data_IF_038666417007
#
_entry.id   IF_038666417007
#
_cell.length_a   1.000
_cell.length_b   1.000
_cell.length_c   1.000
_cell.angle_alpha   90.00
_cell.angle_beta   90.00
_cell.angle_gamma   90.00
#
_symmetry.space_group_name_H-M   'P 1'
#
loop_
_entity.id
_entity.type
_entity.pdbx_description
1 polymer ?
#
# COMPACT_ATOMS: atom_id res chain seq x y z
N UNK A 1 24.00 -25.63 13.15
CA UNK A 1 22.59 -25.99 13.50
C UNK A 1 21.69 -26.68 12.67
N UNK A 2 20.67 -27.62 12.50
CA UNK A 2 19.83 -27.91 12.14
C UNK A 2 18.92 -26.31 11.37
N UNK A 3 18.74 -26.37 10.07
CA UNK A 3 18.03 -25.16 10.02
C UNK A 3 16.73 -24.63 10.39
N UNK A 4 15.83 -25.94 10.58
CA UNK A 4 14.76 -26.03 10.91
C UNK A 4 14.63 -25.89 12.93
N UNK A 5 15.24 -26.04 13.37
CA UNK A 5 15.41 -25.84 15.31
C UNK A 5 15.80 -24.29 15.25
N UNK A 6 16.47 -23.90 14.55
CA UNK A 6 16.68 -22.38 14.56
C UNK A 6 15.84 -21.55 14.06
N UNK A 7 14.59 -21.97 13.28
CA UNK A 7 13.41 -20.97 13.13
C UNK A 7 12.16 -21.34 14.66
N UNK A 8 12.33 -22.75 14.99
CA UNK A 8 11.53 -23.09 16.22
C UNK A 8 11.94 -22.42 17.28
N UNK A 9 13.23 -21.74 17.46
CA UNK A 9 14.02 -21.50 18.75
C UNK A 9 14.09 -19.40 18.64
N UNK A 10 13.97 -18.64 17.53
CA UNK A 10 14.25 -16.93 16.92
C UNK A 10 12.97 -17.09 15.89
N UNK A 11 12.15 -17.87 15.36
CA UNK A 11 11.35 -17.35 14.77
C UNK A 11 11.95 -16.54 13.10
N UNK A 12 11.26 -15.30 12.81
CA UNK A 12 11.66 -14.53 11.68
C UNK A 12 12.79 -13.42 11.85
N UNK A 13 13.43 -13.90 12.92
CA UNK A 13 14.64 -13.27 13.10
C UNK A 13 15.81 -14.09 13.30
N UNK A 14 15.79 -15.20 12.93
CA UNK A 14 16.73 -16.08 12.34
C UNK A 14 17.27 -16.40 11.23
N UNK A 15 18.48 -16.66 11.23
CA UNK A 15 19.07 -16.33 9.79
C UNK A 15 18.77 -17.33 8.63
N UNK A 16 17.75 -18.01 8.67
CA UNK A 16 17.19 -19.07 8.44
C UNK A 16 16.48 -18.45 7.19
N UNK A 17 15.28 -17.29 8.05
CA UNK A 17 14.44 -16.58 7.00
C UNK A 17 15.23 -15.63 6.63
N UNK A 18 15.91 -15.51 6.63
CA UNK A 18 17.54 -14.43 5.46
C UNK A 18 17.82 -15.12 4.60
N UNK A 19 18.49 -16.16 4.34
CA UNK A 19 19.09 -16.93 3.17
C UNK A 19 18.67 -18.70 3.08
N UNK A 20 17.65 -18.81 3.66
CA UNK A 20 17.21 -20.39 3.52
C UNK A 20 16.90 -20.62 2.18
N UNK A 21 16.25 -21.71 1.87
CA UNK A 21 15.57 -22.26 0.70
C UNK A 21 14.51 -21.36 0.47
N UNK A 22 13.35 -20.77 0.95
CA UNK A 22 12.33 -19.89 0.85
C UNK A 22 12.93 -18.69 0.90
N UNK A 23 13.71 -18.05 1.03
CA UNK A 23 14.54 -16.48 0.89
C UNK A 23 15.08 -16.86 -0.05
N UNK A 24 15.78 -17.96 -0.58
CA UNK A 24 16.58 -17.81 -1.61
C UNK A 24 15.32 -17.86 -3.01
N UNK A 25 14.76 -19.13 -2.78
CA UNK A 25 13.82 -19.05 -3.95
C UNK A 25 12.87 -17.23 -4.94
N UNK A 26 12.27 -16.78 -3.23
CA UNK A 26 11.70 -15.58 -3.36
C UNK A 26 12.74 -14.70 -3.88
N UNK A 27 14.45 -14.76 -3.50
CA UNK A 27 15.63 -13.94 -4.53
C UNK A 27 15.38 -14.15 -5.92
N UNK A 28 15.34 -15.06 -6.49
CA UNK A 28 15.45 -15.63 -7.61
C UNK A 28 14.23 -15.85 -8.44
N UNK A 29 12.90 -15.27 -7.71
CA UNK A 29 12.03 -14.78 -8.41
C UNK A 29 11.78 -13.32 -9.61
N UNK A 30 11.68 -13.58 -10.69
CA UNK A 30 10.91 -12.94 -11.47
C UNK A 30 10.22 -11.31 -10.55
N UNK A 31 9.43 -11.14 -9.54
CA UNK A 31 9.18 -10.93 -8.93
C UNK A 31 9.98 -9.78 -8.53
N UNK A 32 10.44 -10.78 -7.43
CA UNK A 32 11.22 -9.96 -6.39
C UNK A 32 12.94 -9.08 -7.15
N UNK A 33 12.84 -9.49 -8.53
CA UNK A 33 14.01 -9.01 -9.21
C UNK A 33 13.15 -7.48 -9.87
N UNK A 34 11.99 -7.65 -10.14
CA UNK A 34 11.24 -6.28 -10.97
C UNK A 34 11.15 -5.73 -9.89
N UNK A 35 10.80 -5.82 -8.46
CA UNK A 35 10.85 -5.50 -7.28
C UNK A 35 12.07 -4.55 -6.72
N UNK A 36 13.16 -4.88 -6.49
CA UNK A 36 14.17 -4.39 -6.58
C UNK A 36 14.83 -3.42 -7.99
N UNK A 37 14.49 -3.78 -9.20
CA UNK A 37 14.79 -2.50 -9.94
C UNK A 37 14.04 -1.37 -9.49
N UNK A 38 12.92 -1.84 -9.64
CA UNK A 38 11.77 -0.55 -9.36
C UNK A 38 12.23 0.48 -7.87
N UNK A 39 12.84 -0.45 -6.93
CA UNK A 39 13.24 -0.15 -5.50
C UNK A 39 14.75 1.21 -5.68
N UNK A 40 15.55 0.43 -6.59
CA UNK A 40 16.47 1.19 -7.17
C UNK A 40 16.52 2.31 -7.61
N UNK A 41 15.09 2.67 -8.92
CA UNK A 41 14.81 3.18 -9.43
C UNK A 41 14.10 4.65 -8.44
N UNK A 42 13.17 4.22 -7.78
CA UNK A 42 12.24 5.23 -6.75
C UNK A 42 13.63 5.84 -5.86
N UNK A 43 15.00 5.10 -5.12
CA UNK A 43 15.78 5.85 -4.53
C UNK A 43 16.51 6.71 -5.21
N UNK A 44 16.74 5.72 -6.41
CA UNK A 44 17.84 6.89 -7.22
C UNK A 44 16.78 8.56 -7.95
N UNK A 45 15.41 8.42 -7.79
CA UNK A 45 14.49 9.67 -7.49
C UNK A 45 14.21 10.44 -6.84
N UNK A 46 14.66 9.46 -5.40
CA UNK A 46 14.31 10.40 -4.36
C UNK A 46 15.49 11.30 -3.74
N UNK A 47 16.72 10.65 -4.54
CA UNK A 47 18.12 11.34 -4.35
C UNK A 47 18.30 12.41 -4.98
N UNK A 48 17.32 12.29 -5.97
CA UNK A 48 17.65 13.86 -6.48
C UNK A 48 16.65 14.79 -6.63
N UNK A 49 15.62 14.62 -5.50
CA UNK A 49 14.72 15.39 -5.53
C UNK A 49 15.11 16.87 -4.77
N UNK A 50 14.79 18.30 -5.07
CA UNK A 50 15.44 19.27 -4.89
C UNK A 50 14.58 20.23 -4.11
N UNK A 51 14.02 19.74 -2.88
CA UNK A 51 12.60 20.13 -1.77
C UNK A 51 13.06 21.83 -1.50
N UNK A 52 12.05 22.55 -2.37
CA UNK A 52 11.94 23.50 -1.74
C UNK A 52 11.38 23.81 -0.72
N UNK A 53 11.71 25.06 0.68
CA UNK A 53 10.95 24.92 1.76
C UNK A 53 9.89 25.58 1.99
N UNK A 54 9.93 26.48 1.17
CA UNK A 54 8.63 27.34 0.85
C UNK A 54 7.70 27.06 -0.16
N UNK A 55 7.81 25.56 -0.59
CA UNK A 55 6.59 25.04 -1.08
C UNK A 55 5.87 23.76 -0.34
N UNK A 56 5.25 24.30 0.44
CA UNK A 56 4.70 23.44 1.39
C UNK A 56 4.26 21.72 0.71
N UNK A 57 3.56 21.95 -0.69
CA UNK A 57 3.44 20.81 -1.63
C UNK A 57 4.01 20.19 -1.86
N UNK A 58 5.52 20.93 -2.30
CA UNK A 58 6.25 20.05 -2.76
C UNK A 58 7.47 19.12 -1.22
N UNK A 59 7.37 19.74 -0.02
CA UNK A 59 7.81 19.12 0.81
C UNK A 59 6.59 17.83 1.39
N UNK A 60 5.57 18.19 1.66
CA UNK A 60 4.64 17.00 2.10
C UNK A 60 4.49 16.03 1.28
N UNK A 61 4.62 16.33 -0.11
CA UNK A 61 4.40 14.98 -1.16
C UNK A 61 5.67 14.44 -0.90
N UNK A 62 6.90 15.10 -0.97
CA UNK A 62 7.98 14.22 -1.05
C UNK A 62 8.34 13.51 0.49
N UNK A 63 7.59 14.02 1.16
CA UNK A 63 7.99 13.33 2.38
C UNK A 63 6.70 11.81 2.33
N UNK A 64 5.40 12.51 1.92
CA UNK A 64 4.71 10.68 1.72
C UNK A 64 4.95 9.66 0.93
N UNK A 65 6.00 10.66 -0.62
CA UNK A 65 7.08 9.23 -1.01
C UNK A 65 8.10 8.42 -0.04
N UNK A 66 8.61 9.53 0.54
CA UNK A 66 9.78 8.99 0.83
C UNK A 66 9.14 7.84 1.92
N UNK A 67 7.86 7.84 2.58
CA UNK A 67 7.74 7.25 3.41
C UNK A 67 6.76 5.79 2.88
N UNK A 68 6.32 5.90 1.45
CA UNK A 68 6.11 5.14 0.84
C UNK A 68 7.27 4.21 -0.04
N UNK A 69 8.21 4.81 -0.13
CA UNK A 69 9.40 3.78 -0.60
C UNK A 69 9.94 2.96 0.33
N UNK A 70 10.12 3.53 1.65
CA UNK A 70 10.40 3.11 2.92
C UNK A 70 9.30 1.54 3.35
N UNK A 71 7.80 1.82 3.09
CA UNK A 71 6.94 0.84 3.53
C UNK A 71 6.89 -0.25 1.79
N UNK A 72 7.91 0.14 0.88
CA UNK A 72 8.01 -0.67 0.05
C UNK A 72 8.82 -1.53 0.23
N UNK A 73 9.99 -1.18 0.61
CA UNK A 73 11.14 -1.72 1.21
C UNK A 73 11.14 -2.62 1.96
N UNK A 74 10.18 -2.50 3.46
CA UNK A 74 9.54 -3.14 4.27
C UNK A 74 9.02 -4.48 3.92
N UNK A 75 8.15 -3.82 2.56
CA UNK A 75 7.36 -4.93 2.17
C UNK A 75 8.23 -6.34 1.47
N UNK A 76 9.27 -5.70 0.61
CA UNK A 76 9.96 -7.03 0.02
C UNK A 76 11.14 -7.66 1.38
N UNK A 77 11.60 -6.81 2.14
CA UNK A 77 12.49 -7.58 3.02
C UNK A 77 11.36 -8.71 3.83
N UNK A 78 10.05 -7.94 3.87
CA UNK A 78 8.89 -9.37 4.97
C UNK A 78 8.78 -10.42 3.83
N UNK A 79 8.72 -9.86 2.73
CA UNK A 79 8.06 -11.31 1.72
C UNK A 79 9.07 -12.35 1.94
N UNK A 80 10.71 -11.69 1.85
CA UNK A 80 11.49 -12.34 1.56
C UNK A 80 11.49 -13.91 2.99
N UNK A 81 10.82 -13.00 4.04
CA UNK A 81 11.02 -14.05 5.49
C UNK A 81 9.62 -14.92 5.54
N UNK A 82 8.71 -14.87 4.74
CA UNK A 82 7.44 -15.00 4.77
C UNK A 82 6.79 -14.90 5.59
N UNK A 83 6.72 -13.49 5.86
CA UNK A 83 5.71 -12.52 6.79
C UNK A 83 4.68 -12.18 6.14
N UNK A 84 3.70 -13.11 5.76
CA UNK A 84 2.16 -12.48 5.08
C UNK A 84 1.61 -11.75 5.84
N UNK A 85 1.45 -11.82 6.56
CA UNK A 85 0.18 -11.10 7.49
C UNK A 85 0.93 -9.68 7.89
N UNK A 86 2.39 -9.11 7.28
CA UNK A 86 2.92 -8.46 7.75
C UNK A 86 2.92 -7.58 6.49
N UNK A 87 3.22 -8.33 5.63
CA UNK A 87 3.18 -7.95 4.37
C UNK A 87 1.58 -7.50 3.96
N UNK A 88 1.03 -8.16 4.19
CA UNK A 88 -0.63 -7.09 4.26
C UNK A 88 -0.76 -6.16 4.88
N UNK A 89 -0.67 -5.56 6.04
CA UNK A 89 -0.39 -4.89 6.93
C UNK A 89 0.07 -3.38 6.21
N UNK A 90 1.35 -4.10 5.51
CA UNK A 90 2.39 -2.72 5.14
C UNK A 90 1.64 -2.39 3.39
N UNK A 91 0.99 -3.30 2.99
CA UNK A 91 0.69 -2.77 1.51
C UNK A 91 -0.10 -2.22 1.97
N UNK A 92 -1.08 -2.24 2.97
CA UNK A 92 -2.33 -1.45 3.20
C UNK A 92 -2.04 -0.17 3.94
N UNK A 93 -1.09 0.50 4.98
CA UNK A 93 -0.46 1.68 4.96
C UNK A 93 0.36 2.13 3.75
N UNK A 94 0.92 1.40 2.64
CA UNK A 94 1.43 2.05 1.28
C UNK A 94 -0.03 2.69 0.82
N UNK A 95 -0.99 1.61 0.66
CA UNK A 95 -2.26 2.09 -0.18
C UNK A 95 -2.71 3.24 0.64
N UNK A 96 -2.65 3.74 2.16
CA UNK A 96 -3.13 5.16 2.06
C UNK A 96 -2.36 6.43 2.17
N UNK A 97 -1.24 5.56 1.71
CA UNK A 97 0.16 6.62 1.59
C UNK A 97 -0.11 7.33 -0.01
N UNK A 98 -0.96 6.06 -0.47
CA UNK A 98 -0.77 6.24 -2.55
C UNK A 98 -1.87 7.13 -2.03
N UNK A 99 -3.38 6.89 -1.62
CA UNK A 99 -4.48 7.80 -1.29
C UNK A 99 -4.52 9.05 -0.83
N UNK A 100 -3.33 9.25 -0.06
CA UNK A 100 -3.28 10.75 0.47
C UNK A 100 -2.15 11.58 -0.62
N UNK A 101 -1.23 10.88 -0.89
CA UNK A 101 -0.33 11.28 -2.56
C UNK A 101 -1.10 11.67 -3.21
N UNK A 102 -2.12 10.91 -4.10
CA UNK A 102 -2.90 11.21 -5.03
C UNK A 102 -3.77 12.52 -4.64
N UNK A 103 -4.61 11.95 -3.76
CA UNK A 103 -5.42 12.96 -3.78
C UNK A 103 -5.18 14.41 -3.15
N UNK A 104 -4.01 14.57 -2.05
CA UNK A 104 -3.17 15.93 -2.13
C UNK A 104 -2.63 16.48 -3.60
N UNK A 105 -1.92 15.83 -4.03
CA UNK A 105 -1.30 16.18 -5.69
C UNK A 105 -2.41 17.21 -6.58
N UNK A 106 -3.56 15.61 -6.73
CA UNK A 106 -4.62 16.44 -7.54
C UNK A 106 -5.82 17.67 -6.93
N UNK A 107 -5.56 17.63 -5.24
CA UNK A 107 -6.59 18.70 -4.69
C UNK A 107 -5.73 19.78 -4.17
N UNK A 108 -5.40 20.67 -4.35
CA UNK A 108 -4.43 21.91 -3.31
C UNK A 108 -5.41 22.35 -2.33
N UNK A 109 -6.56 22.48 -2.35
CA UNK A 109 -7.71 22.99 -1.37
C UNK A 109 -7.43 21.83 0.21
N UNK A 110 -7.58 20.59 -0.37
CA UNK A 110 -7.46 19.58 0.62
C UNK A 110 -6.05 19.13 0.99
N UNK A 111 -4.98 19.58 0.72
CA UNK A 111 -3.31 19.58 1.39
C UNK A 111 -3.25 20.76 2.15
N UNK A 112 -4.05 22.01 1.94
CA UNK A 112 -4.01 22.56 2.60
C UNK A 112 -4.89 22.98 3.94
N UNK A 113 -6.26 22.12 3.93
CA UNK A 113 -7.04 21.99 4.91
C UNK A 113 -5.95 21.16 5.57
N UNK A 114 -5.43 19.61 5.27
CA UNK A 114 -4.63 19.16 6.30
C UNK A 114 -3.92 19.37 6.84
N UNK A 115 -2.72 20.60 6.31
CA UNK A 115 -1.44 20.84 7.24
C UNK A 115 -1.77 22.20 7.76
N UNK A 116 -2.14 22.94 7.42
CA UNK A 116 -2.38 24.16 8.29
C UNK A 116 -3.90 24.85 8.28
N UNK A 117 -4.76 24.43 7.67
CA UNK A 117 -6.28 24.80 7.48
C UNK A 117 -7.00 24.56 8.75
N UNK A 118 -7.88 25.83 9.25
CA UNK A 118 -8.83 25.96 10.34
C UNK A 118 -9.98 24.80 9.58
N UNK A 119 -11.06 24.52 10.79
CA UNK A 119 -12.04 24.11 10.81
C UNK A 119 -13.00 24.54 9.44
N UNK A 120 -12.97 25.72 9.64
CA UNK A 120 -13.92 26.15 7.77
C UNK A 120 -13.28 25.80 6.90
N UNK A 121 -12.07 25.69 7.10
CA UNK A 121 -11.52 25.08 5.28
C UNK A 121 -11.27 23.72 5.14
N UNK A 122 -11.72 23.16 5.77
CA UNK A 122 -12.01 21.74 6.13
C UNK A 122 -13.37 21.38 5.84
N UNK A 123 -14.24 22.16 6.29
CA UNK A 123 -15.72 21.81 6.06
C UNK A 123 -15.89 22.63 4.62
N UNK A 124 -15.31 23.28 3.72
CA UNK A 124 -15.22 23.82 2.24
C UNK A 124 -15.04 22.94 1.94
N UNK A 125 -13.98 21.77 2.12
CA UNK A 125 -13.21 20.67 1.06
C UNK A 125 -14.44 19.54 1.11
N UNK A 126 -15.15 19.25 2.30
CA UNK A 126 -16.23 18.48 2.47
C UNK A 126 -17.55 18.48 1.94
N UNK A 127 -17.84 19.92 1.71
CA UNK A 127 -19.37 20.81 1.23
C UNK A 127 -18.98 20.36 -0.55
N UNK A 128 -17.58 21.03 -0.78
CA UNK A 128 -17.76 20.24 -2.08
C UNK A 128 -17.49 18.88 -2.63
N UNK A 129 -16.99 18.08 -1.82
CA UNK A 129 -17.23 16.56 -1.91
C UNK A 129 -18.71 16.18 -1.85
N UNK A 130 -19.77 16.41 -0.86
CA UNK A 130 -21.02 16.58 -0.72
C UNK A 130 -21.51 16.94 -2.35
N UNK A 131 -21.32 18.26 -2.80
CA UNK A 131 -21.67 18.47 -4.22
C UNK A 131 -21.40 18.20 -5.35
N UNK A 132 -20.12 17.53 -5.22
CA UNK A 132 -19.87 16.44 -5.99
C UNK A 132 -20.54 15.42 -6.40
N UNK A 133 -20.55 14.32 -5.11
CA UNK A 133 -21.83 13.09 -4.63
C UNK A 133 -23.04 13.37 -5.10
N UNK A 134 -23.77 14.57 -4.60
CA UNK A 134 -25.14 14.83 -5.52
C UNK A 134 -25.27 14.90 -6.79
N UNK A 135 -24.35 15.03 -7.41
CA UNK A 135 -23.82 15.60 -9.43
C UNK A 135 -23.98 14.04 -9.69
N UNK A 136 -22.95 12.95 -9.44
CA UNK A 136 -22.28 11.82 -9.59
C UNK A 136 -22.06 10.61 -8.31
N UNK A 137 -23.32 10.79 -7.53
CA UNK A 137 -22.69 9.38 -6.22
C UNK A 137 -22.20 8.30 -6.87
N UNK A 138 -21.29 8.42 -6.00
CA UNK A 138 -20.27 7.02 -6.17
C UNK A 138 -20.38 6.44 -4.57
N UNK A 139 -20.94 7.13 -3.08
CA UNK A 139 -20.85 6.83 -2.02
C UNK A 139 -22.23 6.08 -1.71
N UNK A 140 -22.06 4.99 -0.57
CA UNK A 140 -23.36 4.74 0.00
C UNK A 140 -23.95 5.36 0.96
N UNK A 141 -25.38 4.81 0.61
CA UNK A 141 -26.03 5.81 1.99
C UNK A 141 -25.49 5.79 3.25
N UNK A 142 -24.76 5.06 3.90
CA UNK A 142 -23.72 4.96 4.86
C UNK A 142 -22.64 6.14 5.01
N UNK A 143 -21.97 5.87 3.80
CA UNK A 143 -20.86 7.27 3.50
C UNK A 143 -21.27 8.39 3.14
N UNK A 144 -22.31 8.80 2.77
CA UNK A 144 -23.18 10.05 2.45
C UNK A 144 -23.72 10.39 3.92
N UNK A 145 -23.99 9.66 4.72
CA UNK A 145 -25.03 9.57 5.82
C UNK A 145 -23.49 10.49 6.73
N UNK A 146 -22.21 9.70 7.20
CA UNK A 146 -21.00 10.03 7.79
C UNK A 146 -20.77 11.51 6.94
N UNK A 147 -20.45 11.71 5.57
CA UNK A 147 -20.25 13.13 5.19
C UNK A 147 -20.99 14.11 5.43
N UNK A 148 -22.60 14.09 5.63
CA UNK A 148 -23.32 15.04 5.79
C UNK A 148 -23.06 15.61 7.77
N UNK A 149 -23.02 14.29 8.26
CA UNK A 149 -23.18 14.44 10.14
C UNK A 149 -21.50 15.24 10.12
N UNK A 150 -20.40 14.09 9.90
CA UNK A 150 -19.06 15.73 9.83
C UNK A 150 -19.42 17.01 9.10
N UNK A 151 -20.01 17.00 8.32
CA UNK A 151 -20.14 18.81 7.78
C UNK A 151 -21.09 19.17 8.42
N UNK A 152 -21.95 18.76 9.70
CA UNK A 152 -23.21 19.19 10.49
C UNK A 152 -22.45 19.02 11.69
N UNK A 153 -21.31 18.91 12.44
CA UNK A 153 -20.62 18.46 13.11
C UNK A 153 -20.55 20.26 13.99
N UNK A 154 -20.74 20.71 15.12
CA UNK A 154 -21.01 21.96 15.76
C UNK A 154 -19.68 22.24 16.61
N UNK A 155 -18.74 21.29 16.74
CA UNK A 155 -17.67 20.65 17.69
C UNK A 155 -16.20 21.24 17.24
N UNK A 156 -16.36 21.62 16.20
CA UNK A 156 -14.55 21.55 15.47
C UNK A 156 -14.81 20.28 14.29
N UNK A 157 -14.28 20.41 13.08
CA UNK A 157 -13.74 19.20 11.80
C UNK A 157 -12.30 19.25 12.57
N UNK A 158 -12.20 18.27 13.01
CA UNK A 158 -10.65 17.82 12.77
C UNK A 158 -9.95 16.62 11.49
N UNK A 159 -8.75 16.74 11.37
CA UNK A 159 -8.13 15.91 10.25
C UNK A 159 -8.31 14.66 10.19
N UNK A 160 -8.71 14.26 11.61
CA UNK A 160 -9.37 12.34 11.59
C UNK A 160 -10.77 12.45 11.14
N UNK A 161 -11.69 13.65 11.25
CA UNK A 161 -12.73 13.60 10.50
C UNK A 161 -13.02 13.01 8.58
N UNK A 162 -12.26 13.49 8.43
CA UNK A 162 -11.57 13.33 6.71
C UNK A 162 -11.29 11.80 6.54
N UNK A 163 -12.03 11.21 6.63
CA UNK A 163 -12.06 9.67 6.72
C UNK A 163 -11.13 8.89 5.37
N UNK A 164 -10.65 7.77 5.72
CA UNK A 164 -9.96 7.39 4.59
C UNK A 164 -10.66 7.41 2.78
N UNK A 165 -12.21 6.88 3.04
CA UNK A 165 -12.94 6.76 1.81
C UNK A 165 -13.20 8.21 0.86
N UNK A 166 -13.55 9.68 2.16
CA UNK A 166 -13.21 10.34 1.67
C UNK A 166 -12.49 10.68 0.70
N UNK A 167 -10.91 10.43 1.02
CA UNK A 167 -9.44 11.07 0.38
C UNK A 167 -9.18 10.30 -0.55
N UNK A 168 -10.34 8.73 -0.78
CA UNK A 168 -9.59 7.78 -1.74
C UNK A 168 -10.83 8.36 -2.93
N UNK A 169 -11.83 8.54 -2.97
CA UNK A 169 -12.83 9.07 -3.85
C UNK A 169 -12.03 10.53 -4.70
N UNK A 170 -11.64 11.28 -3.34
CA UNK A 170 -10.74 12.74 -3.94
C UNK A 170 -9.46 12.32 -4.72
N UNK A 171 -9.22 11.01 -4.24
CA UNK A 171 -7.98 10.43 -5.21
C UNK A 171 -8.38 10.10 -6.92
N UNK A 172 -10.07 9.40 -6.64
CA UNK A 172 -10.32 8.39 -7.52
C UNK A 172 -9.91 7.10 -7.74
N UNK A 173 -9.66 6.62 -6.01
CA UNK A 173 -9.05 5.35 -5.91
C UNK A 173 -10.27 4.63 -4.81
N UNK A 174 -11.86 4.61 -4.90
CA UNK A 174 -12.69 4.18 -4.04
C UNK A 174 -12.67 3.04 -4.50
N UNK A 175 -12.09 2.25 -5.27
CA UNK A 175 -12.41 1.03 -5.63
C UNK A 175 -11.66 0.14 -4.92
N UNK A 176 -10.40 0.74 -5.03
CA UNK A 176 -9.04 -0.04 -4.37
C UNK A 176 -9.24 0.30 -2.76
N UNK A 177 -10.11 0.99 -2.11
CA UNK A 177 -10.55 1.48 -1.07
C UNK A 177 -11.53 0.48 -0.44
N UNK A 178 -12.79 0.20 -1.88
CA UNK A 178 -13.44 -1.34 -1.27
C UNK A 178 -12.96 -2.46 -1.22
N UNK A 179 -12.27 -2.56 -2.21
CA UNK A 179 -11.05 -3.92 -2.67
C UNK A 179 -10.04 -4.47 -1.63
N UNK A 180 -9.10 -3.91 -2.11
CA UNK A 180 -8.00 -4.15 -1.70
C UNK A 180 -7.53 -4.11 -0.18
N UNK A 181 -7.82 -2.53 0.00
CA UNK A 181 -7.73 -2.16 1.30
C UNK A 181 -8.64 -2.79 2.16
N UNK A 182 -10.37 -3.10 2.41
CA UNK A 182 -10.94 -3.59 2.96
C UNK A 182 -10.31 -5.15 3.62
N UNK A 183 -9.42 -5.66 2.31
CA UNK A 183 -9.06 -7.17 2.36
C UNK A 183 -8.16 -7.31 3.46
N UNK A 184 -7.09 -6.10 3.10
CA UNK A 184 -5.82 -6.11 3.67
C UNK A 184 -6.15 -5.68 5.56
N UNK A 185 -7.18 -4.83 5.48
CA UNK A 185 -7.61 -4.65 6.98
C UNK A 185 -7.94 -5.27 7.76
N UNK A 186 -8.18 -6.77 7.04
CA UNK A 186 -8.79 -8.04 8.25
C UNK A 186 -7.10 -8.30 9.24
N UNK A 187 -6.33 -8.32 8.00
CA UNK A 187 -4.91 -8.81 9.12
C UNK A 187 -4.40 -7.69 9.72
N UNK A 188 -4.74 -6.44 9.44
CA UNK A 188 -4.53 -5.10 10.30
C UNK A 188 -5.24 -5.23 11.59
N UNK A 189 -6.63 -5.63 11.57
CA UNK A 189 -7.42 -5.80 12.49
C UNK A 189 -7.41 -7.37 13.44
N UNK A 190 -6.60 -8.30 13.28
CA UNK A 190 -6.61 -9.63 13.47
C UNK A 190 -7.91 -9.96 13.80
N UNK A 191 -8.97 -10.19 12.39
CA UNK A 191 -9.89 -10.67 12.66
C UNK A 191 -10.17 -12.26 12.30
N UNK A 192 -11.02 -12.85 13.12
CA UNK A 192 -11.31 -13.52 13.48
C UNK A 192 -10.78 -14.55 12.12
N UNK A 193 -11.13 -14.34 11.12
CA UNK A 193 -11.15 -15.22 10.25
C UNK A 193 -9.41 -15.18 9.57
N UNK A 194 -9.04 -13.76 9.69
CA UNK A 194 -7.37 -13.85 8.97
C UNK A 194 -6.64 -14.49 10.29
N UNK A 195 -7.05 -14.76 11.89
CA UNK A 195 -6.40 -15.51 12.30
C UNK A 195 -6.38 -16.86 12.16
N UNK A 196 -7.71 -17.29 12.25
CA UNK A 196 -8.05 -19.19 11.35
C UNK A 196 -7.03 -19.73 10.07
N UNK A 197 -6.45 -18.44 9.51
CA UNK A 197 -5.40 -18.77 8.46
C UNK A 197 -4.08 -19.19 9.13
N UNK A 198 -3.78 -18.91 10.01
CA UNK A 198 -2.51 -19.14 11.28
C UNK A 198 -2.83 -20.52 11.70
N UNK A 199 -4.07 -21.44 11.55
CA UNK A 199 -4.30 -23.11 11.64
C UNK A 199 -3.37 -23.75 10.56
N UNK A 200 -2.79 -25.09 11.14
CA UNK A 200 -2.91 -25.87 10.36
C UNK A 200 -3.94 -26.98 10.34
N UNK A 201 -4.87 -27.31 9.53
CA UNK A 201 -5.78 -28.39 9.43
C UNK A 201 -5.46 -29.49 8.42
N UNK A 202 -5.74 -31.14 9.10
CA UNK A 202 -5.55 -32.05 8.32
C UNK A 202 -7.02 -31.98 7.27
N UNK A 203 -6.91 -31.94 6.19
CA UNK A 203 -8.28 -32.02 5.52
C UNK A 203 -9.24 -33.21 5.29
N UNK A 204 -8.26 -34.61 5.78
CA UNK A 204 -9.40 -35.86 6.11
C UNK A 204 -10.06 -35.68 7.14
N UNK A 205 -9.23 -34.54 8.39
CA UNK A 205 -9.79 -35.56 9.40
C UNK A 205 -10.46 -33.71 10.73
N UNK A 206 -10.25 -33.04 9.57
CA UNK A 206 -10.62 -32.00 9.93
C UNK A 206 -9.99 -31.30 11.78
N UNK A 207 -9.06 -31.85 12.03
CA UNK A 207 -8.05 -31.80 13.33
C UNK A 207 -6.81 -30.86 13.15
N UNK A 208 -7.12 -30.03 13.70
CA UNK A 208 -6.19 -28.93 13.80
C UNK A 208 -4.59 -29.92 14.24
N UNK A 209 -3.47 -29.44 13.02
CA UNK A 209 -2.45 -30.25 13.35
C UNK A 209 -1.15 -29.24 13.59
N UNK A 210 -1.59 -28.16 14.05
CA UNK A 210 -0.76 -27.33 13.86
C UNK A 210 -0.71 -25.60 13.39
N UNK A 211 0.17 -24.86 13.82
CA UNK A 211 0.01 -23.59 13.76
C UNK A 211 1.01 -23.00 12.32
N UNK A 212 0.15 -22.35 11.36
CA UNK A 212 1.12 -22.22 10.10
C UNK A 212 1.86 -20.90 10.65
N UNK A 213 3.75 -20.86 10.63
CA UNK A 213 4.18 -20.21 11.23
C UNK A 213 5.18 -18.89 10.28
N UNK A 214 4.95 -19.55 9.02
CA UNK A 214 5.93 -19.43 8.22
C UNK A 214 5.09 -19.42 6.64
N UNK A 215 5.14 -18.33 5.54
CA UNK A 215 4.15 -18.63 4.32
C UNK A 215 5.20 -20.03 3.70
N UNK A 216 4.14 -20.63 3.36
CA UNK A 216 4.83 -22.58 2.69
C UNK A 216 4.94 -22.15 1.17
N UNK A 217 4.09 -20.99 1.06
CA UNK A 217 4.10 -20.98 -0.98
C UNK A 217 4.16 -19.31 -1.30
N UNK A 218 4.99 -19.07 -1.84
CA UNK A 218 4.93 -18.03 -2.49
C UNK A 218 4.34 -16.89 -3.03
N UNK A 219 3.03 -17.67 -4.06
CA UNK A 219 2.39 -16.75 -4.84
C UNK A 219 1.17 -15.66 -3.81
N UNK A 220 1.60 -15.68 -2.83
CA UNK A 220 0.32 -14.67 -1.95
C UNK A 220 1.36 -13.51 -2.03
N UNK A 221 2.67 -13.72 -1.21
CA UNK A 221 3.77 -12.71 -1.13
C UNK A 221 3.76 -12.14 -2.76
N UNK A 222 4.21 -12.92 -3.75
CA UNK A 222 4.43 -12.11 -5.08
C UNK A 222 3.66 -11.32 -5.48
N UNK A 223 2.28 -11.89 -5.14
CA UNK A 223 1.09 -11.27 -5.63
C UNK A 223 0.75 -9.56 -5.07
N UNK A 224 1.56 -9.69 -3.53
CA UNK A 224 1.50 -8.44 -2.34
C UNK A 224 2.87 -7.71 -2.94
N UNK A 225 3.48 -8.13 -3.79
CA UNK A 225 5.19 -7.64 -3.81
C UNK A 225 4.66 -6.59 -5.48
N UNK A 226 4.03 -7.07 -6.51
CA UNK A 226 3.71 -6.56 -7.25
C UNK A 226 2.53 -5.59 -7.32
N UNK A 227 1.40 -5.95 -6.12
CA UNK A 227 0.31 -4.73 -5.79
C UNK A 227 1.25 -3.61 -5.32
N UNK A 228 1.82 -3.80 -4.76
CA UNK A 228 2.75 -2.97 -3.59
C UNK A 228 3.79 -1.97 -4.62
N UNK A 229 3.97 -2.71 -5.70
CA UNK A 229 4.63 -2.02 -7.00
C UNK A 229 4.32 -1.11 -8.13
N UNK A 230 3.00 -1.82 -8.36
CA UNK A 230 1.90 -0.60 -8.84
C UNK A 230 1.52 0.62 -7.95
N UNK A 231 1.50 0.82 -6.86
CA UNK A 231 1.25 1.79 -6.10
C UNK A 231 2.30 2.48 -6.16
N UNK A 232 3.67 1.87 -6.14
CA UNK A 232 5.00 2.89 -5.79
C UNK A 232 5.30 3.33 -7.70
N UNK A 233 4.91 2.31 -8.55
CA UNK A 233 5.09 3.60 -9.82
C UNK A 233 4.32 4.88 -10.23
N UNK A 234 2.93 4.57 -9.60
CA UNK A 234 2.14 5.61 -9.18
C UNK A 234 2.68 6.79 -8.45
N UNK A 235 3.17 6.47 -7.43
CA UNK A 235 3.89 7.63 -6.69
C UNK A 235 5.22 8.16 -7.19
N UNK A 236 5.81 7.49 -7.69
CA UNK A 236 7.17 7.96 -8.60
C UNK A 236 6.65 8.66 -9.75
N UNK A 237 5.30 8.40 -10.47
CA UNK A 237 5.11 9.59 -11.99
C UNK A 237 4.72 10.63 -11.08
N UNK A 238 3.90 10.87 -9.77
CA UNK A 238 3.87 11.85 -8.92
C UNK A 238 5.17 12.86 -8.94
N UNK A 239 5.71 12.02 -8.18
CA UNK A 239 7.14 12.73 -7.77
C UNK A 239 8.01 13.36 -8.93
N UNK A 240 8.13 12.48 -10.21
CA UNK A 240 8.47 13.21 -11.41
C UNK A 240 7.86 14.94 -11.86
N UNK A 241 6.83 14.21 -11.83
CA UNK A 241 6.09 15.50 -12.02
C UNK A 241 6.30 16.78 -10.80
N UNK A 242 6.35 16.09 -10.06
CA UNK A 242 6.63 17.36 -8.87
C UNK A 242 7.91 17.68 -9.21
N UNK A 243 8.95 17.06 -9.17
CA UNK A 243 10.42 17.73 -9.19
C UNK A 243 10.71 18.20 -10.70
N UNK A 244 9.74 17.54 -11.96
CA UNK A 244 10.19 17.81 -12.90
C UNK A 244 11.57 16.82 -13.46
N UNK A 245 11.54 16.13 -13.17
CA UNK A 245 12.66 15.04 -13.31
C UNK A 245 12.33 14.34 -14.79
N UNK A 246 11.86 15.13 -15.84
CA UNK A 246 12.05 14.02 -17.14
C UNK A 246 12.25 12.76 -17.49
N UNK A 247 13.81 13.18 -17.31
CA UNK A 247 14.85 12.24 -17.85
C UNK A 247 14.58 10.71 -17.37
N UNK A 248 13.97 10.45 -15.80
CA UNK A 248 13.76 9.28 -15.37
C UNK A 248 12.66 8.70 -16.10
N UNK A 249 11.97 9.39 -16.66
CA UNK A 249 10.13 8.96 -17.63
C UNK A 249 10.81 7.48 -18.26
N UNK A 250 11.85 7.22 -18.48
CA UNK A 250 12.42 6.44 -19.67
C UNK A 250 12.71 5.32 -19.19
N UNK A 251 13.46 5.63 -18.17
CA UNK A 251 13.20 4.54 -17.14
C UNK A 251 12.46 3.71 -16.14
N UNK A 252 11.69 4.48 -15.80
CA UNK A 252 10.53 3.98 -15.71
C UNK A 252 9.57 3.38 -16.18
N UNK A 253 9.32 3.85 -17.44
CA UNK A 253 8.49 3.25 -19.02
C UNK A 253 9.20 1.69 -18.75
N UNK A 254 10.15 1.07 -18.68
CA UNK A 254 11.11 0.03 -19.12
C UNK A 254 11.07 -0.39 -17.91
N UNK A 255 10.82 -0.57 -16.25
CA UNK A 255 10.76 -0.92 -15.41
C UNK A 255 8.89 -1.15 -15.24
N UNK A 256 8.40 -0.38 -15.75
CA UNK A 256 6.90 -0.77 -15.95
C UNK A 256 6.63 -2.08 -17.01
N UNK A 257 7.13 -1.87 -17.94
CA UNK A 257 6.90 -2.95 -19.22
C UNK A 257 7.49 -4.50 -18.52
N UNK A 258 8.61 -4.38 -17.42
CA UNK A 258 9.07 -5.49 -17.11
C UNK A 258 7.96 -6.30 -15.90
N UNK A 259 7.62 -5.00 -15.13
CA UNK A 259 6.35 -5.58 -13.99
C UNK A 259 5.30 -6.19 -14.64
N UNK A 260 4.56 -5.45 -15.67
CA UNK A 260 3.70 -5.80 -16.63
C UNK A 260 4.13 -7.23 -17.38
N UNK A 261 4.99 -7.84 -17.48
CA UNK A 261 5.31 -8.74 -18.36
C UNK A 261 5.19 -9.82 -16.89
N UNK A 262 5.93 -9.64 -16.20
CA UNK A 262 5.85 -10.59 -14.36
C UNK A 262 4.24 -10.53 -14.32
N UNK A 263 3.61 -9.61 -14.07
CA UNK A 263 2.17 -9.83 -13.67
C UNK A 263 1.30 -10.78 -15.03
N UNK A 264 1.86 -10.91 -16.03
CA UNK A 264 0.90 -11.61 -17.33
C UNK A 264 1.58 -13.26 -16.87
N UNK A 265 2.11 -13.16 -16.74
CA UNK A 265 3.14 -14.76 -16.26
C UNK A 265 2.25 -15.41 -14.82
N UNK A 266 2.17 -14.28 -13.94
CA UNK A 266 0.93 -14.55 -12.50
C UNK A 266 -0.24 -15.52 -12.85
N UNK A 267 -0.87 -14.13 -13.67
CA UNK A 267 -2.38 -14.41 -13.38
C UNK A 267 -2.34 -16.03 -14.40
N UNK A 268 -1.71 -15.65 -15.22
CA UNK A 268 -1.88 -17.16 -15.74
C UNK A 268 -1.89 -18.61 -15.29
N UNK A 269 -0.91 -18.60 -14.01
CA UNK A 269 -1.05 -20.10 -12.97
C UNK A 269 -2.33 -19.60 -12.63
N UNK A 270 -2.57 -18.83 -12.18
CA UNK A 270 -3.71 -18.99 -10.77
C UNK A 270 -5.06 -19.38 -11.93
N UNK A 271 -4.82 -18.91 -13.21
CA UNK A 271 -6.52 -19.71 -14.17
C UNK A 271 -5.81 -21.11 -14.45
N UNK A 272 -5.27 -22.02 -14.18
CA UNK A 272 -4.66 -23.32 -14.20
C UNK A 272 -4.83 -24.53 -13.19
N UNK A 273 -5.08 -23.85 -11.59
CA UNK A 273 -5.53 -24.82 -10.37
C UNK A 273 -6.82 -24.29 -10.68
#
# INVERSE_FOLDING_TARGET
>A
MNDVASFKEIGFLSEHCSHGDFATEIKQSSHYMACMDLNKLAQQILNHCHIHPDDEKEVYLTLHFQRMLSHFQSIVIMSERGMTHQVEVMTRCMLELLINLVAYHQNADVLNAMIVGNDDQRREVLIKLLNEQQRTPTFTSSEMTYLIDVINSADSIDREDIHVFMKAELAGLLNEYRTTYQLLSESVHSSLHSLQADLEVDEQSDSIIGINTCADHQDRLSSLMLTAADYLVSGIEIILQLHKQSDQSNALENVKQQLQNVWQHTVVKVSHR
#
